data_IF_056811243825
#
_entry.id   IF_056811243825
#
_cell.length_a   1.000
_cell.length_b   1.000
_cell.length_c   1.000
_cell.angle_alpha   90.00
_cell.angle_beta   90.00
_cell.angle_gamma   90.00
#
_symmetry.space_group_name_H-M   'P 1'
#
loop_
_entity.id
_entity.type
_entity.pdbx_description
1 polymer ?
#
# COMPACT_ATOMS: atom_id res chain seq x y z
N UNK A 1 -1.30 -65.20 -1.62
CA UNK A 1 -2.35 -64.00 -1.91
C UNK A 1 -1.72 -62.93 -0.85
N UNK A 2 -0.94 -62.04 -1.30
CA UNK A 2 -0.27 -61.46 -0.28
C UNK A 2 0.09 -60.00 -0.56
N UNK A 3 -0.61 -59.08 -1.62
CA UNK A 3 0.42 -58.35 -2.00
C UNK A 3 -0.84 -57.38 -2.51
N UNK A 4 -1.67 -57.15 -2.11
CA UNK A 4 -2.75 -55.84 -2.63
C UNK A 4 -3.17 -55.02 -1.50
N UNK A 5 -3.11 -55.77 0.16
CA UNK A 5 -3.51 -54.33 0.98
C UNK A 5 -2.37 -53.47 1.69
N UNK A 6 -1.12 -53.19 1.16
CA UNK A 6 -0.37 -52.17 1.13
C UNK A 6 -0.15 -51.11 0.95
N UNK A 7 -0.26 -51.62 -0.89
CA UNK A 7 -0.48 -50.55 -1.34
C UNK A 7 -1.35 -49.74 -1.50
N UNK A 8 -2.79 -49.90 -1.05
CA UNK A 8 -4.07 -48.77 -0.95
C UNK A 8 -3.22 -47.86 0.41
N UNK A 9 -2.93 -48.55 1.52
CA UNK A 9 -2.73 -47.87 3.04
C UNK A 9 -1.66 -46.52 2.56
N UNK A 10 -0.56 -47.21 1.62
CA UNK A 10 -0.26 -45.92 1.20
C UNK A 10 0.03 -44.96 0.58
N UNK A 11 -1.36 -45.33 -0.27
CA UNK A 11 -1.99 -43.79 -1.47
C UNK A 11 -2.88 -42.99 -0.57
N UNK A 12 -3.41 -43.54 0.51
CA UNK A 12 -4.34 -42.53 1.12
C UNK A 12 -3.60 -41.77 2.49
N UNK A 13 -2.54 -42.30 2.63
CA UNK A 13 -1.55 -41.29 3.58
C UNK A 13 -1.00 -40.03 2.57
N UNK A 14 -0.41 -40.25 1.22
CA UNK A 14 -0.10 -39.35 0.37
C UNK A 14 -1.30 -38.09 0.02
N UNK A 15 -2.63 -39.14 -0.16
CA UNK A 15 -3.36 -37.75 -0.74
C UNK A 15 -3.88 -37.18 0.50
N UNK A 16 -3.25 -37.05 2.24
CA UNK A 16 -3.97 -36.68 3.13
C UNK A 16 -3.06 -35.73 3.51
N UNK A 17 -1.79 -35.93 2.89
CA UNK A 17 -0.57 -35.09 3.42
C UNK A 17 -0.51 -33.70 1.97
N UNK A 18 -1.53 -33.56 1.38
CA UNK A 18 -1.43 -32.87 -0.12
C UNK A 18 -2.31 -31.25 0.80
N UNK A 19 -3.48 -31.88 1.29
CA UNK A 19 -4.62 -31.00 1.31
C UNK A 19 -4.32 -29.66 3.00
N UNK A 20 -3.39 -30.11 3.40
CA UNK A 20 -2.50 -29.24 4.55
C UNK A 20 -1.74 -28.18 4.03
N UNK A 21 -1.55 -27.62 2.60
CA UNK A 21 -0.70 -26.56 2.68
C UNK A 21 -1.67 -25.65 2.04
N UNK A 22 -2.96 -25.81 1.90
CA UNK A 22 -3.82 -24.62 1.77
C UNK A 22 -3.58 -23.58 2.94
N UNK A 23 -2.45 -22.63 2.48
CA UNK A 23 -2.20 -21.58 3.47
C UNK A 23 -2.81 -20.24 3.04
N UNK A 24 -4.02 -20.06 4.12
CA UNK A 24 -4.74 -18.87 3.91
C UNK A 24 -4.11 -17.49 3.64
N UNK A 25 -4.03 -16.86 1.84
CA UNK A 25 -3.57 -15.97 1.61
C UNK A 25 -4.24 -14.87 2.19
N UNK A 26 -3.63 -14.16 2.92
CA UNK A 26 -4.36 -13.34 3.61
C UNK A 26 -3.74 -12.17 3.35
N UNK A 27 -4.24 -10.93 3.23
CA UNK A 27 -4.20 -9.25 3.12
C UNK A 27 -2.54 -9.24 4.24
N UNK A 28 -1.69 -8.55 3.00
CA UNK A 28 -0.04 -8.28 3.49
C UNK A 28 -0.40 -7.07 4.92
N UNK A 29 0.12 -8.05 5.42
CA UNK A 29 0.39 -7.57 6.99
C UNK A 29 1.57 -6.15 6.83
N UNK A 30 1.26 -5.03 7.57
CA UNK A 30 2.26 -3.98 7.83
C UNK A 30 3.53 -4.59 8.48
N UNK A 31 4.39 -4.98 7.72
CA UNK A 31 6.09 -5.07 7.88
C UNK A 31 6.71 -4.96 6.98
N UNK A 32 8.16 -4.49 7.05
CA UNK A 32 9.32 -4.12 6.16
C UNK A 32 9.19 -5.21 4.98
N UNK A 33 9.62 -4.60 4.04
CA UNK A 33 9.46 -4.83 2.72
C UNK A 33 10.04 -6.15 2.56
N UNK A 34 9.69 -7.25 1.86
CA UNK A 34 10.13 -8.63 1.59
C UNK A 34 9.87 -8.85 -0.02
N UNK A 35 10.89 -9.54 -0.29
CA UNK A 35 10.98 -10.50 -1.89
C UNK A 35 11.24 -8.77 -2.93
N UNK A 36 11.05 -9.49 -4.07
CA UNK A 36 11.65 -8.91 -5.55
C UNK A 36 10.38 -8.65 -6.48
N UNK A 37 10.56 -7.77 -7.67
CA UNK A 37 9.25 -8.02 -8.44
C UNK A 37 8.11 -7.78 -8.13
N UNK A 38 7.53 -8.61 -8.98
CA UNK A 38 5.84 -8.81 -8.10
C UNK A 38 5.83 -9.69 -7.00
N UNK A 39 6.48 -10.27 -6.33
CA UNK A 39 6.62 -10.88 -5.04
C UNK A 39 6.91 -9.78 -3.87
N UNK A 40 7.52 -8.54 -3.89
CA UNK A 40 7.54 -7.71 -3.46
C UNK A 40 6.50 -7.39 -2.68
N UNK A 41 6.05 -7.03 -1.06
CA UNK A 41 4.94 -7.06 0.14
C UNK A 41 5.57 -6.38 0.94
N UNK A 42 5.10 -5.03 1.07
CA UNK A 42 5.38 -4.50 2.95
C UNK A 42 5.73 -3.32 2.28
N UNK A 43 6.48 -2.26 3.76
CA UNK A 43 6.79 -1.39 3.53
C UNK A 43 7.95 -1.19 3.57
N UNK A 44 8.66 -0.20 2.39
CA UNK A 44 9.81 0.60 2.52
C UNK A 44 9.93 1.99 2.69
N UNK A 45 11.07 2.78 2.82
CA UNK A 45 11.55 4.18 2.52
C UNK A 45 12.96 3.63 1.92
N UNK A 46 13.26 5.17 1.31
CA UNK A 46 14.34 5.69 0.90
C UNK A 46 14.31 7.38 0.75
N UNK A 47 15.71 7.48 1.91
CA UNK A 47 15.85 8.74 2.12
C UNK A 47 16.12 9.75 0.56
N UNK A 48 15.99 10.85 0.40
CA UNK A 48 16.34 11.35 -0.72
C UNK A 48 16.89 12.87 -0.34
N UNK A 49 16.61 13.24 0.49
CA UNK A 49 17.61 14.79 1.34
C UNK A 49 17.20 14.49 2.71
N UNK A 50 17.78 15.26 3.49
CA UNK A 50 17.59 14.85 5.28
C UNK A 50 16.09 15.09 5.93
N UNK A 51 15.15 15.92 5.52
CA UNK A 51 13.98 15.94 5.65
C UNK A 51 13.41 15.73 4.40
N UNK A 52 13.45 14.25 3.47
CA UNK A 52 13.01 14.26 2.38
C UNK A 52 12.70 12.79 2.24
N UNK A 53 11.66 12.00 2.33
CA UNK A 53 11.59 10.55 1.94
C UNK A 53 11.02 10.16 1.00
N UNK A 54 11.04 9.11 0.29
CA UNK A 54 10.04 8.17 -0.77
C UNK A 54 9.65 6.90 0.22
N UNK A 55 8.40 7.04 0.39
CA UNK A 55 8.04 5.82 1.26
C UNK A 55 7.05 4.89 0.45
N UNK A 56 7.16 3.88 0.40
CA UNK A 56 5.76 2.81 -0.38
C UNK A 56 5.39 1.59 -0.04
N UNK A 57 4.45 1.41 -0.26
CA UNK A 57 4.22 -0.01 0.31
C UNK A 57 3.54 -0.73 -0.64
N UNK A 58 3.69 -2.12 -0.95
CA UNK A 58 3.66 -2.43 -1.52
C UNK A 58 2.31 -3.88 -1.06
N UNK A 59 1.01 -4.43 -1.74
CA UNK A 59 0.33 -5.40 -1.35
C UNK A 59 0.32 -6.27 -2.17
N UNK A 60 0.12 -7.63 -1.41
CA UNK A 60 -0.50 -8.72 -2.68
C UNK A 60 -1.66 -8.99 -3.04
N UNK A 61 -1.63 -10.02 -3.78
CA UNK A 61 -2.88 -10.09 -4.12
C UNK A 61 -4.40 -9.92 -3.73
N UNK A 62 -4.94 -10.34 -2.72
CA UNK A 62 -6.26 -10.11 -1.58
C UNK A 62 -5.48 -8.36 -1.04
N UNK A 63 -4.69 -7.92 -1.01
CA UNK A 63 -4.57 -6.43 -0.29
C UNK A 63 -5.39 -5.60 -0.96
N UNK A 64 -6.38 -5.30 -0.56
CA UNK A 64 -7.28 -3.89 -1.23
C UNK A 64 -6.12 -2.64 -1.50
N UNK A 65 -6.63 -1.89 -1.99
CA UNK A 65 -6.41 -0.62 -2.18
C UNK A 65 -6.03 0.09 -1.30
N UNK A 66 -7.51 -0.17 -0.43
CA UNK A 66 -7.58 0.83 0.90
C UNK A 66 -6.41 0.64 1.97
N UNK A 67 -6.13 -1.11 2.15
CA UNK A 67 -5.47 -1.19 2.60
C UNK A 67 -4.18 -0.87 2.46
N UNK A 68 -3.52 -0.91 1.65
CA UNK A 68 -2.30 -0.19 0.60
C UNK A 68 -2.07 1.63 1.00
N UNK A 69 -3.07 2.00 0.64
CA UNK A 69 -3.33 3.62 0.90
C UNK A 69 -3.09 3.81 1.93
N UNK A 70 -3.89 2.75 3.54
CA UNK A 70 -3.95 3.53 4.77
C UNK A 70 -2.29 2.68 5.43
N UNK A 71 -1.92 2.20 4.63
CA UNK A 71 -0.13 1.71 5.27
C UNK A 71 0.68 2.60 5.16
N UNK A 72 0.44 2.73 3.42
CA UNK A 72 1.39 4.09 3.72
C UNK A 72 1.27 5.43 4.27
N UNK A 73 0.20 5.62 4.30
CA UNK A 73 0.25 6.79 5.15
C UNK A 73 0.30 6.61 6.73
N UNK A 74 0.36 5.53 7.03
CA UNK A 74 0.76 5.02 8.17
C UNK A 74 2.31 5.30 8.87
N UNK A 75 2.89 4.46 7.49
CA UNK A 75 4.27 4.20 7.85
C UNK A 75 4.74 5.89 6.99
N UNK A 76 4.80 6.74 6.47
CA UNK A 76 5.07 7.84 6.57
C UNK A 76 4.78 9.02 7.79
N UNK A 77 3.68 8.44 8.65
CA UNK A 77 3.62 9.12 9.90
C UNK A 77 4.94 8.90 11.01
N UNK A 78 4.65 7.19 10.92
CA UNK A 78 5.75 6.57 12.04
C UNK A 78 7.11 6.89 11.94
N UNK A 79 7.85 6.84 10.07
CA UNK A 79 8.77 7.09 9.55
C UNK A 79 9.11 8.60 10.47
N UNK A 80 8.18 9.92 10.18
CA UNK A 80 8.01 11.27 10.67
C UNK A 80 8.11 10.97 12.00
N UNK A 81 7.81 10.47 12.93
CA UNK A 81 8.33 10.49 14.51
C UNK A 81 9.46 9.75 15.02
N UNK A 82 9.66 8.84 13.89
CA UNK A 82 10.97 8.10 13.99
C UNK A 82 12.12 9.18 14.08
N UNK A 83 12.06 9.78 12.84
CA UNK A 83 13.36 10.94 12.67
C UNK A 83 13.40 12.29 13.23
N UNK A 84 12.23 11.94 14.51
CA UNK A 84 12.38 13.27 15.20
C UNK A 84 11.61 14.58 14.95
N UNK A 85 10.88 14.33 13.78
CA UNK A 85 9.88 15.52 13.35
C UNK A 85 8.37 15.33 13.85
N UNK A 86 7.26 16.41 13.54
CA UNK A 86 6.21 16.34 14.21
C UNK A 86 5.09 16.17 12.92
N UNK A 87 5.63 16.61 11.82
CA UNK A 87 4.34 16.83 10.65
C UNK A 87 5.17 16.74 9.39
N UNK A 88 4.40 15.84 8.43
CA UNK A 88 4.90 15.65 7.08
C UNK A 88 4.00 16.25 6.31
N UNK A 89 4.69 16.73 4.87
CA UNK A 89 3.79 17.16 3.65
C UNK A 89 3.97 16.07 2.68
N UNK A 90 2.94 16.01 1.89
CA UNK A 90 3.15 15.44 0.40
C UNK A 90 3.88 16.13 -0.17
N UNK A 91 4.90 16.23 -0.83
CA UNK A 91 5.73 16.62 -1.67
C UNK A 91 5.24 15.76 -2.59
N UNK A 92 5.14 16.69 -3.75
CA UNK A 92 4.99 16.60 -5.42
C UNK A 92 6.18 16.55 -5.98
N UNK A 93 7.09 15.35 -6.82
CA UNK A 93 8.29 15.67 -7.17
C UNK A 93 8.04 16.24 -8.81
N UNK A 94 7.13 16.60 -9.49
CA UNK A 94 6.63 17.79 -10.51
C UNK A 94 5.85 18.41 -10.52
N UNK A 95 5.68 19.46 -9.47
CA UNK A 95 5.85 21.14 -9.49
C UNK A 95 5.64 21.86 -8.35
N UNK A 96 7.18 22.64 -8.62
CA UNK A 96 6.86 24.00 -7.92
C UNK A 96 5.99 25.30 -8.70
N UNK A 97 5.01 25.13 -9.80
CA UNK A 97 3.95 26.08 -10.11
C UNK A 97 2.88 24.68 -10.05
N UNK A 98 1.53 25.61 -9.21
CA UNK A 98 0.33 25.28 -9.50
C UNK A 98 -0.02 24.65 -8.17
N UNK A 99 -0.35 25.44 -7.41
CA UNK A 99 -1.40 25.68 -6.56
C UNK A 99 -2.46 25.50 -7.20
N UNK A 100 -3.46 24.68 -6.65
CA UNK A 100 -4.48 24.43 -7.58
C UNK A 100 -5.06 23.41 -8.74
N UNK A 101 -4.71 22.10 -8.44
CA UNK A 101 -6.33 21.57 -9.05
C UNK A 101 -6.72 20.65 -8.07
N UNK A 102 -7.89 20.23 -7.60
CA UNK A 102 -8.78 20.25 -6.97
C UNK A 102 -8.77 18.68 -6.76
N UNK A 103 -9.31 17.10 -5.61
CA UNK A 103 -9.30 16.12 -5.49
C UNK A 103 -10.32 15.60 -6.45
N UNK A 104 -10.04 14.63 -7.48
CA UNK A 104 -10.19 13.64 -8.24
C UNK A 104 -10.90 12.79 -7.47
N UNK A 105 -12.45 12.79 -7.24
CA UNK A 105 -13.49 12.02 -6.43
C UNK A 105 -12.87 10.34 -6.64
N UNK A 106 -12.51 9.80 -5.91
CA UNK A 106 -12.13 8.24 -5.54
C UNK A 106 -13.66 7.27 -5.76
N UNK A 107 -13.65 6.86 -6.98
CA UNK A 107 -14.85 6.06 -7.19
C UNK A 107 -14.46 4.79 -6.18
N UNK A 108 -15.76 4.46 -5.90
CA UNK A 108 -15.69 2.78 -4.40
C UNK A 108 -15.30 3.65 -3.34
N UNK A 109 -16.53 3.33 -2.49
CA UNK A 109 -16.31 3.71 -1.03
C UNK A 109 -15.08 3.05 -0.02
N UNK A 110 -14.00 2.80 -0.10
CA UNK A 110 -12.96 2.49 0.37
C UNK A 110 -11.88 3.63 0.85
N UNK A 111 -11.35 4.07 1.72
CA UNK A 111 -10.66 5.64 2.49
C UNK A 111 -10.34 6.65 1.38
N UNK A 112 -12.06 6.79 0.84
CA UNK A 112 -11.72 8.44 -0.10
C UNK A 112 -12.89 9.24 1.12
N UNK A 113 -12.18 9.41 2.03
CA UNK A 113 -12.83 10.51 3.55
C UNK A 113 -12.03 10.15 4.60
N UNK A 114 -11.34 11.32 4.70
CA UNK A 114 -10.72 11.84 6.12
C UNK A 114 -9.69 12.71 5.70
N UNK A 115 -8.71 12.63 4.85
CA UNK A 115 -6.94 12.81 4.67
C UNK A 115 -7.68 14.06 3.25
N UNK A 116 -8.12 15.21 3.58
CA UNK A 116 -8.65 15.99 2.32
C UNK A 116 -7.00 16.71 1.65
N UNK A 117 -6.14 15.87 1.55
CA UNK A 117 -5.28 16.51 0.60
C UNK A 117 -3.90 15.06 0.63
N UNK A 118 -4.29 14.04 0.73
CA UNK A 118 -3.68 12.46 0.66
C UNK A 118 -3.80 12.07 -0.54
N UNK A 119 -2.86 11.67 -1.48
CA UNK A 119 -3.03 11.38 -2.84
C UNK A 119 -1.88 11.14 -3.19
N UNK A 120 -1.11 9.29 -3.07
CA UNK A 120 0.29 8.59 -3.54
C UNK A 120 -0.37 8.39 -4.66
N UNK A 121 1.22 8.15 -5.08
CA UNK A 121 0.79 7.64 -6.43
C UNK A 121 0.98 5.81 -6.88
N UNK A 122 0.04 5.52 -7.75
CA UNK A 122 -0.16 4.15 -7.61
C UNK A 122 0.86 3.40 -8.53
N UNK A 123 0.71 2.27 -8.58
CA UNK A 123 1.02 1.23 -9.61
C UNK A 123 0.60 -0.30 -9.16
N UNK A 124 -0.03 -0.73 -10.45
CA UNK A 124 -0.69 -2.02 -10.30
C UNK A 124 -0.44 -2.69 -11.11
N UNK A 125 -0.82 -3.95 -10.60
CA UNK A 125 -0.72 -5.19 -12.11
C UNK A 125 -1.67 -6.19 -12.53
N UNK A 126 -2.15 -5.55 -13.95
CA UNK A 126 -3.43 -6.26 -14.15
C UNK A 126 -3.03 -7.59 -14.76
N UNK A 127 -3.99 -8.61 -14.96
CA UNK A 127 -3.95 -9.91 -15.54
C UNK A 127 -3.70 -9.66 -17.01
N UNK A 128 -2.99 -10.04 -18.44
CA UNK A 128 -2.85 -10.07 -19.29
C UNK A 128 -1.82 -8.51 -19.82
N UNK A 129 -1.98 -7.58 -19.07
CA UNK A 129 -1.81 -6.21 -19.45
C UNK A 129 -0.32 -5.46 -18.89
N UNK A 130 0.31 -6.44 -17.53
CA UNK A 130 1.10 -6.12 -16.86
C UNK A 130 1.33 -5.35 -15.93
N UNK A 131 2.33 -4.34 -15.59
CA UNK A 131 2.33 -3.50 -14.38
C UNK A 131 1.79 -2.08 -15.27
N UNK A 132 0.93 -1.35 -14.69
CA UNK A 132 0.71 0.12 -14.97
C UNK A 132 0.82 1.32 -14.35
N UNK A 133 0.80 2.48 -14.08
CA UNK A 133 1.11 3.64 -13.43
C UNK A 133 0.16 4.42 -13.26
N UNK A 134 -0.48 4.88 -12.33
CA UNK A 134 -1.63 6.15 -12.18
C UNK A 134 -0.52 7.20 -10.90
N UNK A 135 -1.11 8.45 -11.67
CA UNK A 135 -0.55 9.37 -10.70
C UNK A 135 -2.12 10.40 -10.73
N UNK A 136 -2.17 11.29 -9.76
CA UNK A 136 -2.90 12.39 -9.80
C UNK A 136 -3.05 13.64 -10.60
N UNK A 137 -2.37 13.80 -11.43
CA UNK A 137 -1.75 14.94 -11.93
C UNK A 137 -1.61 14.86 -13.72
N UNK A 138 -1.22 13.51 -13.79
CA UNK A 138 -0.98 13.28 -15.20
C UNK A 138 -1.09 12.19 -15.82
N UNK A 139 -1.40 10.86 -14.49
CA UNK A 139 -2.53 9.80 -15.20
C UNK A 139 -3.68 9.77 -16.17
N UNK A 140 -3.96 9.14 -16.82
CA UNK A 140 -5.01 8.58 -17.36
C UNK A 140 -6.27 8.46 -16.33
N UNK A 141 -7.51 9.35 -15.95
CA UNK A 141 -8.05 9.21 -15.18
C UNK A 141 -9.09 7.84 -14.83
N UNK A 142 -8.43 7.24 -13.88
CA UNK A 142 -7.99 5.60 -13.47
C UNK A 142 -9.53 5.07 -13.20
N UNK A 143 -10.00 5.57 -13.40
CA UNK A 143 -11.51 5.04 -13.57
C UNK A 143 -12.59 6.08 -14.77
N UNK A 144 -11.70 6.64 -15.52
CA UNK A 144 -12.63 6.95 -16.78
C UNK A 144 -12.81 5.49 -17.41
N UNK A 145 -13.82 4.35 -16.88
CA UNK A 145 -14.01 3.77 -17.92
C UNK A 145 -14.01 2.34 -18.42
N UNK A 146 -12.29 2.10 -18.25
CA UNK A 146 -11.41 1.33 -19.04
C UNK A 146 -10.13 0.17 -18.01
N UNK A 147 -10.40 0.57 -17.09
CA UNK A 147 -10.00 -0.80 -15.90
C UNK A 147 -11.12 -1.56 -15.49
N UNK A 148 -11.09 -2.55 -15.61
CA UNK A 148 -11.97 -3.35 -14.86
C UNK A 148 -11.24 -3.85 -14.14
N UNK A 149 -11.60 -3.28 -12.52
CA UNK A 149 -11.03 -3.23 -11.47
C UNK A 149 -11.21 -5.18 -10.95
N UNK A 150 -11.74 -5.82 -11.15
CA UNK A 150 -11.67 -7.34 -11.47
C UNK A 150 -10.74 -7.98 -12.14
N UNK A 151 -9.53 -7.26 -12.94
CA UNK A 151 -8.51 -8.23 -13.65
C UNK A 151 -6.94 -6.94 -12.84
N UNK A 152 -7.29 -6.61 -11.90
CA UNK A 152 -6.17 -5.87 -11.33
C UNK A 152 -5.97 -6.74 -9.94
N UNK A 153 -4.93 -7.54 -10.49
CA UNK A 153 -4.58 -8.58 -9.31
C UNK A 153 -3.70 -7.78 -7.98
N UNK A 154 -2.92 -6.62 -8.41
CA UNK A 154 -1.65 -6.59 -7.25
C UNK A 154 -1.61 -4.67 -7.01
N UNK A 155 -1.89 -3.95 -6.25
CA UNK A 155 -1.81 -2.56 -5.77
C UNK A 155 -0.15 -2.28 -4.86
N UNK A 156 0.43 -1.17 -5.50
CA UNK A 156 1.59 -0.90 -5.35
C UNK A 156 1.19 0.70 -5.01
N UNK A 157 1.97 1.65 -3.65
CA UNK A 157 1.45 3.03 -3.27
C UNK A 157 2.59 3.53 -2.77
N UNK A 158 2.94 4.50 -3.79
CA UNK A 158 4.09 5.94 -3.20
C UNK A 158 3.71 7.14 -2.94
N UNK A 159 4.39 7.75 -1.24
CA UNK A 159 4.39 9.36 -1.43
C UNK A 159 5.62 9.18 -1.37
N UNK A 160 6.20 10.83 -1.92
CA UNK A 160 7.23 11.37 -1.17
C UNK A 160 6.90 12.28 -0.12
N UNK A 161 7.35 12.48 0.66
CA UNK A 161 7.15 13.21 1.98
C UNK A 161 8.30 14.58 2.34
N UNK A 162 8.14 15.36 2.72
CA UNK A 162 8.74 16.60 3.78
C UNK A 162 8.56 16.51 4.73
N UNK A 163 9.56 16.34 5.81
CA UNK A 163 9.33 16.61 7.23
C UNK A 163 9.71 17.88 7.97
N UNK A 164 8.93 18.36 8.55
CA UNK A 164 8.81 19.64 9.85
C UNK A 164 8.84 19.49 10.98
N UNK A 165 9.39 20.28 12.14
CA UNK A 165 9.26 20.30 13.53
C UNK A 165 8.38 21.34 13.59
N UNK A 166 7.71 21.26 14.50
CA UNK A 166 6.71 22.42 15.15
C UNK A 166 5.06 22.24 14.36
N UNK A 167 4.56 22.98 14.56
CA UNK A 167 3.02 22.83 14.43
C UNK A 167 2.42 22.53 12.71
N UNK A 168 1.65 21.65 12.43
CA UNK A 168 1.39 21.63 11.42
C UNK A 168 0.94 22.78 10.66
N UNK A 169 1.44 23.37 9.48
CA UNK A 169 1.15 24.55 8.70
C UNK A 169 -0.26 24.47 8.42
N UNK A 170 -0.34 25.69 8.83
CA UNK A 170 -2.16 25.75 8.98
C UNK A 170 -2.56 26.24 7.17
N UNK A 171 -3.44 25.91 6.61
CA UNK A 171 -4.37 25.67 5.20
C UNK A 171 -3.57 25.02 4.78
N UNK A 172 -2.43 24.27 4.93
CA UNK A 172 -1.94 23.11 4.09
C UNK A 172 -2.16 21.69 4.01
N UNK A 173 -3.39 21.37 3.32
CA UNK A 173 -4.36 20.74 3.14
C UNK A 173 -3.52 19.05 2.98
N UNK A 174 -2.30 19.05 2.61
CA UNK A 174 -1.24 17.95 2.47
C UNK A 174 -0.45 17.91 3.21
N UNK A 175 -0.54 18.61 4.45
CA UNK A 175 0.27 18.46 5.84
C UNK A 175 -0.36 17.66 6.81
N UNK A 176 0.35 16.45 7.11
CA UNK A 176 -0.34 15.65 8.01
C UNK A 176 0.18 15.54 9.11
N UNK A 177 -0.22 15.61 10.59
CA UNK A 177 0.52 15.74 11.83
C UNK A 177 0.66 13.96 12.20
N UNK A 178 1.66 13.85 12.81
CA UNK A 178 2.35 12.53 12.36
C UNK A 178 1.60 11.48 13.32
N UNK A 179 1.51 12.22 15.03
CA UNK A 179 0.93 11.63 16.21
C UNK A 179 -0.53 11.43 15.66
N UNK A 180 -1.33 12.35 15.20
CA UNK A 180 -2.79 12.52 15.23
C UNK A 180 -2.73 11.21 14.02
N UNK A 181 -2.20 11.11 13.05
CA UNK A 181 -2.21 10.11 11.69
C UNK A 181 -1.51 8.74 12.87
N UNK A 182 -0.67 8.22 13.20
CA UNK A 182 -1.00 7.21 14.01
C UNK A 182 -2.10 6.90 14.81
N UNK A 183 -2.47 7.73 15.73
CA UNK A 183 -3.50 8.01 16.85
C UNK A 183 -4.82 7.05 15.85
N UNK A 184 -4.97 7.68 15.28
CA UNK A 184 -6.22 7.59 14.06
C UNK A 184 -6.48 5.99 13.15
N UNK A 185 -4.93 5.87 12.86
CA UNK A 185 -4.76 5.07 11.74
C UNK A 185 -4.50 3.85 12.56
N UNK A 186 -3.21 3.73 13.53
CA UNK A 186 -3.07 2.88 13.91
C UNK A 186 -3.63 1.82 14.44
N UNK A 187 -4.76 1.73 14.85
CA UNK A 187 -6.19 1.38 15.49
C UNK A 187 -6.05 0.09 14.08
N UNK A 188 -6.50 -0.15 13.28
CA UNK A 188 -6.94 0.01 11.88
C UNK A 188 -5.35 -0.89 11.03
N UNK A 189 -4.50 -0.70 11.73
CA UNK A 189 -3.16 -1.77 10.83
C UNK A 189 -3.18 -2.64 11.71
N UNK A 190 -3.19 -3.71 10.74
CA UNK A 190 -2.93 -5.40 10.95
C UNK A 190 -1.15 -5.53 10.95
N UNK A 191 -0.45 -5.89 12.34
CA UNK A 191 0.60 -6.65 12.40
C UNK A 191 0.44 -8.36 12.16
N UNK A 192 2.00 -8.41 11.94
CA UNK A 192 2.22 -9.61 11.42
C UNK A 192 2.22 -10.47 13.17
N UNK A 193 1.61 -12.06 12.77
CA UNK A 193 1.61 -12.83 14.10
C UNK A 193 3.04 -12.99 14.52
#
# INVERSE_FOLDING_TARGET
MAYSFRRASALGLIAASTLALAGCMTETTYRPATGVGFSREGYSERQIEPNRFQVTFAGNTMTSRDTVERYLLFRSAELTVQQGYDYFVMADRDTDKRQRTYATPSFGGGFGYGYGGWGPRWRYYGRGFGWRSWDPFWGDPFFDRSVDIDTVEKYEATAEIVMGKGPKPAGNVRAFDARSVMANIGPTVVLPK
#
